data_IF_262042783931
#
_entry.id   IF_262042783931
#
_cell.length_a   1.000
_cell.length_b   1.000
_cell.length_c   1.000
_cell.angle_alpha   90.00
_cell.angle_beta   90.00
_cell.angle_gamma   90.00
#
_symmetry.space_group_name_H-M   'P 1'
#
loop_
_entity.id
_entity.type
_entity.pdbx_description
1 polymer ?
#
# COMPACT_ATOMS: atom_id res chain seq x y z
N UNK A 1 -17.45 35.78 33.51
CA UNK A 1 -16.05 36.30 34.30
C UNK A 1 -14.92 35.70 33.74
N UNK A 2 -14.78 36.40 31.81
CA UNK A 2 -13.73 37.00 32.16
C UNK A 2 -12.12 36.78 32.67
N UNK A 3 -11.21 36.33 31.93
CA UNK A 3 -9.60 37.10 31.70
C UNK A 3 -9.26 36.08 30.54
N UNK A 4 -8.85 37.28 29.72
CA UNK A 4 -7.39 37.18 28.79
C UNK A 4 -6.60 37.37 29.78
N UNK A 5 -5.33 36.88 29.22
CA UNK A 5 -3.87 37.65 29.36
C UNK A 5 -2.75 36.53 27.98
N UNK A 6 -2.79 36.98 26.52
CA UNK A 6 -2.25 38.15 25.88
C UNK A 6 -0.79 38.12 26.52
N UNK A 7 0.21 37.78 25.72
CA UNK A 7 1.34 38.58 24.63
C UNK A 7 2.65 37.93 25.68
N UNK A 8 4.07 37.40 25.04
CA UNK A 8 4.47 38.43 24.41
C UNK A 8 6.02 38.03 23.49
N UNK A 9 6.40 38.41 22.52
CA UNK A 9 7.15 38.38 21.18
C UNK A 9 7.91 38.69 21.62
N UNK A 10 9.60 38.01 21.35
CA UNK A 10 10.98 38.14 21.10
C UNK A 10 11.40 37.88 20.19
N UNK A 11 11.95 39.30 18.90
CA UNK A 11 12.30 39.29 17.66
C UNK A 11 13.89 39.67 17.90
N UNK A 12 14.92 38.32 17.29
CA UNK A 12 16.34 38.91 17.62
C UNK A 12 16.60 38.44 15.59
N UNK A 13 17.15 39.65 15.57
CA UNK A 13 17.82 39.89 14.23
C UNK A 13 19.32 40.34 14.67
N UNK A 14 19.98 39.42 13.85
CA UNK A 14 21.61 40.05 14.17
C UNK A 14 22.00 39.67 12.44
N UNK A 15 22.57 40.87 11.29
CA UNK A 15 23.13 40.21 10.63
C UNK A 15 24.52 40.53 10.58
N UNK A 16 25.64 40.04 10.29
CA UNK A 16 26.97 40.88 9.83
C UNK A 16 27.86 40.16 8.60
N UNK A 17 27.82 41.54 7.67
CA UNK A 17 28.48 41.20 6.27
C UNK A 17 30.13 41.27 6.75
N UNK A 18 30.78 40.76 5.13
CA UNK A 18 31.79 41.31 4.95
C UNK A 18 32.57 40.77 4.47
N UNK A 19 33.37 40.26 3.47
CA UNK A 19 34.53 41.15 2.05
C UNK A 19 35.68 40.33 2.42
N UNK A 20 36.37 40.12 1.45
CA UNK A 20 37.42 40.24 0.75
C UNK A 20 37.90 39.17 -0.47
N UNK A 21 37.53 39.66 -1.76
CA UNK A 21 38.91 40.63 -2.61
C UNK A 21 39.97 39.36 -2.42
N UNK A 22 40.36 39.06 -3.82
CA UNK A 22 41.12 39.29 -5.35
C UNK A 22 41.71 38.43 -5.54
N UNK A 23 42.40 38.13 -6.67
CA UNK A 23 43.39 38.95 -7.98
C UNK A 23 43.37 38.23 -9.23
N UNK A 24 43.11 37.89 -9.80
CA UNK A 24 44.57 38.33 -11.43
C UNK A 24 45.42 37.27 -11.50
N UNK A 25 45.70 36.40 -12.47
CA UNK A 25 46.48 36.70 -13.78
C UNK A 25 46.91 35.48 -14.57
N UNK A 26 46.11 35.32 -15.71
CA UNK A 26 46.58 36.00 -17.24
C UNK A 26 48.30 34.85 -17.31
N UNK A 27 48.65 34.83 -18.21
CA UNK A 27 48.73 34.38 -19.48
C UNK A 27 48.98 33.21 -20.45
N UNK A 28 48.36 33.17 -21.85
CA UNK A 28 49.18 32.52 -22.70
C UNK A 28 50.41 31.62 -22.98
N UNK A 29 49.81 30.80 -23.95
CA UNK A 29 50.57 30.88 -25.30
C UNK A 29 50.50 29.14 -25.79
N UNK A 30 49.63 29.15 -26.96
CA UNK A 30 50.04 28.71 -28.44
C UNK A 30 51.03 27.87 -28.87
N UNK A 31 50.51 26.79 -29.43
CA UNK A 31 51.16 26.27 -30.97
C UNK A 31 51.86 24.84 -30.58
N UNK A 32 50.88 23.75 -31.15
CA UNK A 32 51.13 23.81 -32.69
C UNK A 32 51.36 22.23 -33.18
N UNK A 33 50.44 21.38 -34.13
CA UNK A 33 50.96 20.60 -34.89
C UNK A 33 51.45 18.88 -34.95
N UNK A 34 51.36 17.77 -35.23
CA UNK A 34 50.79 17.14 -35.82
C UNK A 34 50.85 15.66 -36.21
N UNK A 35 49.77 15.23 -36.80
CA UNK A 35 49.32 14.09 -37.62
C UNK A 35 49.83 12.57 -36.87
N UNK A 36 48.43 11.90 -37.01
CA UNK A 36 48.48 10.52 -38.02
C UNK A 36 48.38 9.34 -37.23
N UNK A 37 47.02 9.21 -37.49
CA UNK A 37 46.43 7.72 -37.57
C UNK A 37 46.92 5.93 -36.88
N UNK A 38 46.21 5.50 -36.52
CA UNK A 38 45.82 4.04 -36.72
C UNK A 38 44.51 4.12 -36.26
N UNK A 39 43.39 2.93 -36.93
CA UNK A 39 41.94 2.56 -36.78
C UNK A 39 42.76 1.20 -35.40
N UNK A 40 41.67 1.50 -34.44
CA UNK A 40 41.11 0.12 -33.74
C UNK A 40 39.80 0.43 -33.10
N UNK A 41 38.68 -0.36 -33.94
CA UNK A 41 37.23 -0.26 -33.68
C UNK A 41 37.35 -1.43 -32.14
N UNK A 42 37.00 -0.43 -31.14
CA UNK A 42 36.45 -1.29 -30.07
C UNK A 42 34.77 -0.65 -29.88
N UNK A 43 34.29 -2.16 -30.28
CA UNK A 43 32.48 -1.91 -30.48
C UNK A 43 32.09 -1.88 -28.54
N UNK A 44 31.70 -0.35 -28.39
CA UNK A 44 31.13 0.02 -27.37
C UNK A 44 30.00 -0.35 -27.29
N UNK A 45 29.18 -1.15 -26.30
CA UNK A 45 28.03 -1.53 -25.84
C UNK A 45 27.23 -0.69 -25.62
N UNK A 46 26.39 0.54 -26.31
CA UNK A 46 25.62 1.21 -25.63
C UNK A 46 24.81 0.98 -24.55
N UNK A 47 25.30 1.60 -23.06
CA UNK A 47 24.34 0.91 -22.19
C UNK A 47 23.29 1.72 -21.99
N UNK A 48 22.16 2.08 -22.86
CA UNK A 48 21.04 2.55 -23.10
C UNK A 48 20.50 3.33 -21.73
N UNK A 49 20.90 4.51 -21.30
CA UNK A 49 20.34 5.46 -20.51
C UNK A 49 18.94 5.24 -20.82
N UNK A 50 17.95 4.54 -20.19
CA UNK A 50 16.95 5.00 -19.98
C UNK A 50 16.53 6.46 -19.01
N UNK A 51 16.47 7.37 -20.15
CA UNK A 51 16.25 8.58 -19.71
C UNK A 51 14.75 8.28 -19.39
N UNK A 52 14.55 8.72 -17.69
CA UNK A 52 13.53 9.21 -17.48
C UNK A 52 12.65 10.47 -18.31
N UNK A 53 11.43 9.73 -18.35
CA UNK A 53 10.21 11.30 -19.16
C UNK A 53 10.29 11.94 -18.18
N UNK A 54 10.41 13.09 -18.45
CA UNK A 54 10.36 14.45 -17.45
C UNK A 54 8.83 14.65 -17.91
N UNK A 55 7.91 13.79 -17.27
CA UNK A 55 6.73 13.69 -17.35
C UNK A 55 6.28 15.56 -16.32
N UNK A 56 5.10 15.80 -17.02
CA UNK A 56 4.44 17.20 -15.94
C UNK A 56 4.37 16.71 -14.78
N UNK A 57 4.18 17.81 -13.75
CA UNK A 57 4.20 17.47 -12.38
C UNK A 57 2.30 16.69 -11.68
N UNK A 58 2.42 15.98 -11.40
CA UNK A 58 1.26 15.33 -10.57
C UNK A 58 0.74 14.76 -9.76
N UNK A 59 -0.39 14.74 -9.37
CA UNK A 59 -0.29 14.35 -7.95
C UNK A 59 -1.49 13.23 -8.22
N UNK A 60 -0.81 12.30 -7.81
CA UNK A 60 -2.15 10.96 -8.02
C UNK A 60 -2.98 10.31 -6.05
N UNK A 61 -3.99 10.36 -6.27
CA UNK A 61 -4.63 10.08 -5.52
C UNK A 61 -5.17 8.46 -5.50
N UNK A 62 -4.42 7.87 -4.17
CA UNK A 62 -4.02 6.13 -4.29
C UNK A 62 -4.79 5.12 -3.61
N UNK A 63 -6.65 4.92 -3.30
CA UNK A 63 -6.74 4.86 -2.18
C UNK A 63 -7.00 2.53 -2.06
N UNK A 64 -6.13 2.59 -1.06
CA UNK A 64 -5.41 1.18 -1.11
C UNK A 64 -5.91 0.36 0.04
N UNK A 65 -6.11 -0.74 0.80
CA UNK A 65 -6.13 -1.59 1.77
C UNK A 65 -4.94 -1.60 2.24
N UNK A 66 -5.67 -1.55 3.49
CA UNK A 66 -4.56 -1.03 4.97
C UNK A 66 -3.46 -2.24 4.55
N UNK A 67 -4.24 -3.56 4.27
CA UNK A 67 -2.99 -4.40 4.16
C UNK A 67 -1.60 -4.27 3.65
N UNK A 68 -1.98 -2.98 2.50
CA UNK A 68 -1.21 -3.22 1.22
C UNK A 68 -0.26 -2.18 2.09
N UNK A 69 -0.71 -1.17 2.85
CA UNK A 69 0.22 -0.20 3.50
C UNK A 69 1.87 -0.38 3.27
N UNK A 70 2.54 -1.16 4.39
CA UNK A 70 3.78 -1.35 4.14
C UNK A 70 4.24 -1.70 2.63
N UNK A 71 3.79 -2.51 1.68
CA UNK A 71 4.54 -2.54 0.12
C UNK A 71 4.61 -1.47 -0.57
N UNK A 72 3.63 -0.67 -0.11
CA UNK A 72 3.28 0.46 -1.13
C UNK A 72 3.90 1.47 -0.61
N UNK A 73 4.31 2.21 0.75
CA UNK A 73 5.10 2.73 1.48
C UNK A 73 6.94 2.49 0.48
N UNK A 74 7.18 1.42 0.25
CA UNK A 74 8.60 1.01 -0.65
C UNK A 74 8.20 0.97 -1.99
N UNK A 75 6.84 0.73 -2.57
CA UNK A 75 6.51 1.08 -4.31
C UNK A 75 6.91 2.37 -4.20
N UNK A 76 6.07 3.18 -3.30
CA UNK A 76 5.99 5.20 -3.63
C UNK A 76 7.60 5.04 -3.78
N UNK A 77 8.34 4.80 -2.77
CA UNK A 77 9.70 5.14 -2.87
C UNK A 77 10.42 4.89 -4.19
N UNK A 78 10.64 3.66 -4.54
CA UNK A 78 10.84 3.17 -5.97
C UNK A 78 10.40 4.02 -7.05
N UNK A 79 8.96 4.18 -7.00
CA UNK A 79 8.62 5.16 -8.21
C UNK A 79 8.48 6.31 -8.18
N UNK A 80 9.50 6.99 -7.25
CA UNK A 80 10.19 8.37 -7.26
C UNK A 80 11.07 8.49 -8.10
N UNK A 81 11.77 7.55 -7.95
CA UNK A 81 13.11 7.21 -8.51
C UNK A 81 13.12 6.91 -10.03
N UNK A 82 11.74 6.53 -10.65
CA UNK A 82 11.47 6.26 -11.81
C UNK A 82 10.55 7.52 -12.63
N UNK A 83 9.52 8.49 -11.64
CA UNK A 83 8.95 9.22 -11.99
C UNK A 83 9.01 10.57 -10.55
N UNK A 84 10.38 11.09 -10.90
CA UNK A 84 10.30 12.12 -9.64
C UNK A 84 9.21 12.99 -9.67
N UNK A 85 8.69 13.67 -10.43
CA UNK A 85 7.59 14.68 -10.74
C UNK A 85 6.58 14.32 -10.85
N UNK A 86 6.44 13.08 -10.02
CA UNK A 86 4.77 12.75 -9.67
C UNK A 86 4.90 12.40 -8.03
N UNK A 87 3.90 12.30 -7.77
CA UNK A 87 3.82 12.26 -6.40
C UNK A 87 2.35 11.78 -5.89
N UNK A 88 2.67 10.57 -5.34
CA UNK A 88 1.61 9.72 -5.02
C UNK A 88 0.95 10.27 -3.67
N UNK A 89 -0.47 9.84 -3.47
CA UNK A 89 -0.92 10.78 -1.84
C UNK A 89 -1.73 9.64 -1.44
N UNK A 90 -1.23 8.43 -0.63
CA UNK A 90 -1.72 7.20 -0.52
C UNK A 90 -3.30 7.65 0.77
N UNK A 91 -4.50 6.82 0.55
CA UNK A 91 -5.47 6.47 1.88
C UNK A 91 -5.77 5.08 1.77
N UNK A 92 -4.63 4.81 3.16
CA UNK A 92 -5.48 3.72 3.21
C UNK A 92 -6.43 3.08 4.52
N UNK A 93 -7.13 2.06 4.30
CA UNK A 93 -8.24 1.80 4.99
C UNK A 93 -8.45 0.73 4.56
N UNK A 94 -10.16 0.34 5.18
CA UNK A 94 -10.73 -0.68 4.47
C UNK A 94 -11.35 -0.70 3.29
N UNK A 95 -11.37 -1.84 2.31
CA UNK A 95 -11.62 -1.67 0.74
C UNK A 95 -13.13 -1.04 1.00
N UNK A 96 -13.93 -1.30 1.80
CA UNK A 96 -15.30 -1.10 1.51
C UNK A 96 -15.79 0.62 2.48
N UNK A 97 -15.17 0.64 3.44
CA UNK A 97 -15.28 1.88 3.49
C UNK A 97 -14.47 3.06 2.17
N UNK A 98 -13.54 2.86 1.66
CA UNK A 98 -12.86 3.51 0.88
C UNK A 98 -13.82 3.44 -1.03
N UNK A 99 -14.47 2.47 -1.29
CA UNK A 99 -15.13 2.11 -1.87
C UNK A 99 -16.81 3.50 -1.57
N UNK A 100 -17.07 3.20 -0.34
CA UNK A 100 -18.05 4.22 0.01
C UNK A 100 -17.58 5.93 -0.45
N UNK A 101 -16.11 6.19 -0.46
CA UNK A 101 -15.45 7.37 -0.40
C UNK A 101 -15.48 7.62 -1.72
N UNK A 102 -15.73 7.02 -2.75
CA UNK A 102 -15.59 6.81 -3.78
C UNK A 102 -16.84 7.39 -4.76
N UNK A 103 -18.13 6.67 -4.45
CA UNK A 103 -18.98 6.34 -4.55
C UNK A 103 -19.92 7.87 -4.22
N UNK A 104 -19.53 8.41 -2.79
CA UNK A 104 -19.77 9.98 -2.42
C UNK A 104 -19.09 10.94 -2.75
N UNK A 105 -17.91 10.31 -3.75
CA UNK A 105 -17.10 11.58 -5.02
C UNK A 105 -15.91 12.27 -4.12
N UNK A 106 -14.95 11.04 -3.47
CA UNK A 106 -14.08 11.32 -2.96
C UNK A 106 -13.07 11.34 -4.21
N UNK A 107 -11.99 12.36 -3.77
CA UNK A 107 -10.73 12.41 -5.25
C UNK A 107 -10.06 11.43 -5.18
N UNK A 108 -10.10 10.22 -5.77
CA UNK A 108 -9.47 9.14 -6.09
C UNK A 108 -9.21 8.92 -7.89
N UNK A 109 -8.08 8.57 -8.21
CA UNK A 109 -7.01 8.31 -9.38
C UNK A 109 -7.29 6.59 -9.66
N UNK A 110 -6.51 6.13 -8.23
CA UNK A 110 -6.54 4.35 -8.37
C UNK A 110 -7.16 3.99 -7.22
N UNK A 111 -8.08 2.67 -7.40
CA UNK A 111 -8.04 1.91 -6.36
C UNK A 111 -7.51 1.02 -6.50
N UNK A 112 -6.93 0.16 -4.90
CA UNK A 112 -6.36 -1.17 -4.84
C UNK A 112 -7.29 -2.00 -3.64
N UNK A 113 -7.98 -2.56 -3.95
CA UNK A 113 -8.96 -3.78 -3.40
C UNK A 113 -8.71 -4.52 -2.08
N UNK A 114 -8.79 -5.39 -0.93
CA UNK A 114 -8.78 -6.70 -0.62
C UNK A 114 -9.15 -7.50 -1.14
N UNK A 115 -10.18 -7.14 -2.34
CA UNK A 115 -11.26 -8.21 -2.39
C UNK A 115 -11.62 -7.59 -3.51
N UNK A 116 -11.95 -8.69 -4.99
CA UNK A 116 -12.79 -8.41 -6.11
C UNK A 116 -14.30 -7.76 -5.47
N UNK A 117 -14.85 -8.24 -4.93
CA UNK A 117 -16.29 -7.71 -4.55
C UNK A 117 -16.70 -6.09 -4.39
N UNK A 118 -15.47 -5.25 -3.69
CA UNK A 118 -15.81 -4.20 -3.99
C UNK A 118 -15.58 -3.08 -4.98
N UNK A 119 -14.15 -3.89 -6.25
CA UNK A 119 -13.98 -3.27 -7.27
C UNK A 119 -15.11 -3.72 -8.28
N UNK A 120 -15.50 -4.56 -7.99
CA UNK A 120 -16.64 -5.22 -8.93
C UNK A 120 -18.03 -3.94 -8.83
N UNK A 121 -18.18 -3.85 -7.33
CA UNK A 121 -19.42 -2.82 -7.13
C UNK A 121 -19.00 -1.32 -7.54
N UNK A 122 -17.78 -1.08 -7.86
CA UNK A 122 -17.59 0.24 -8.20
C UNK A 122 -17.38 0.34 -10.07
N UNK A 123 -17.08 -1.01 -10.85
CA UNK A 123 -17.67 -1.12 -11.89
C UNK A 123 -19.17 -1.15 -12.75
N UNK A 124 -20.12 -1.78 -11.77
CA UNK A 124 -21.14 -1.71 -11.69
C UNK A 124 -21.84 -0.57 -11.63
N UNK A 125 -21.02 0.52 -10.56
CA UNK A 125 -21.68 1.78 -10.32
C UNK A 125 -20.90 2.92 -11.31
N UNK A 126 -20.44 2.46 -12.19
CA UNK A 126 -19.91 2.92 -13.49
C UNK A 126 -18.57 4.13 -12.85
N UNK A 127 -17.93 3.62 -11.75
CA UNK A 127 -16.74 4.30 -11.37
C UNK A 127 -15.47 4.09 -11.62
N UNK A 128 -15.41 3.12 -12.01
CA UNK A 128 -14.32 2.11 -12.81
C UNK A 128 -14.55 1.40 -14.12
N UNK A 129 -13.75 1.63 -15.05
CA UNK A 129 -14.00 0.59 -16.38
C UNK A 129 -13.55 -0.44 -16.01
N UNK A 130 -14.25 -2.18 -16.30
CA UNK A 130 -14.09 -3.03 -16.31
C UNK A 130 -12.44 -3.32 -17.07
N UNK A 131 -12.68 -2.75 -18.20
CA UNK A 131 -11.19 -3.40 -18.90
C UNK A 131 -10.17 -2.26 -17.85
N UNK A 132 -10.07 -1.22 -16.97
CA UNK A 132 -9.14 -1.04 -16.36
C UNK A 132 -8.82 -1.81 -15.28
N UNK A 133 -9.44 -2.63 -14.78
CA UNK A 133 -9.39 -3.06 -13.87
C UNK A 133 -7.92 -4.10 -13.85
N UNK A 134 -7.04 -4.88 -13.06
CA UNK A 134 -6.62 -5.70 -12.89
C UNK A 134 -6.42 -6.83 -12.08
N UNK A 135 -6.63 -8.28 -11.60
CA UNK A 135 -6.24 -9.03 -10.92
C UNK A 135 -4.99 -8.93 -10.58
N UNK A 136 -3.99 -8.82 -9.38
CA UNK A 136 -2.47 -8.07 -9.20
C UNK A 136 -2.16 -9.12 -8.00
N UNK A 137 -2.70 -9.22 -7.01
CA UNK A 137 -2.52 -9.96 -6.29
C UNK A 137 -3.17 -11.19 -5.51
N UNK A 138 -2.50 -11.90 -4.68
CA UNK A 138 -2.97 -13.15 -4.52
C UNK A 138 -2.39 -13.18 -2.69
N UNK A 139 -3.89 -13.22 -1.26
CA UNK A 139 -3.16 -13.36 -0.66
C UNK A 139 -3.68 -14.45 0.32
N UNK A 140 -3.24 -15.32 1.64
CA UNK A 140 -4.15 -15.98 2.43
C UNK A 140 -4.77 -15.54 3.91
N UNK A 141 -6.07 -16.00 4.44
CA UNK A 141 -6.25 -15.63 5.51
C UNK A 141 -6.03 -16.29 6.73
N UNK A 142 -5.16 -15.96 7.60
CA UNK A 142 -5.01 -16.67 9.02
C UNK A 142 -5.59 -16.24 9.97
N UNK A 143 -5.58 -17.48 11.26
CA UNK A 143 -6.07 -16.80 12.50
C UNK A 143 -4.76 -16.69 13.45
N UNK A 144 -4.42 -15.81 14.03
CA UNK A 144 -3.18 -15.60 15.11
C UNK A 144 -3.71 -15.30 16.33
N UNK A 145 -2.29 -15.91 17.05
CA UNK A 145 -2.60 -15.04 18.43
C UNK A 145 -1.37 -14.53 18.78
N UNK A 146 -1.42 -13.79 20.22
CA UNK A 146 -0.13 -12.99 20.30
C UNK A 146 0.85 -13.89 20.81
N UNK A 147 1.95 -13.97 20.52
CA UNK A 147 3.28 -14.64 20.48
C UNK A 147 3.65 -15.12 22.05
N UNK A 148 4.10 -16.35 22.09
CA UNK A 148 4.37 -16.97 23.20
C UNK A 148 2.68 -16.95 24.04
N UNK A 149 2.06 -16.28 24.16
CA UNK A 149 0.76 -17.26 24.60
C UNK A 149 0.17 -18.45 24.40
N UNK A 150 -0.61 -19.33 25.48
CA UNK A 150 -1.20 -20.17 25.01
C UNK A 150 -2.94 -19.87 24.77
N UNK A 151 -3.23 -21.05 24.21
CA UNK A 151 -4.94 -21.05 23.57
C UNK A 151 -5.13 -22.54 23.72
N UNK A 152 -6.30 -22.79 23.51
CA UNK A 152 -6.94 -23.98 23.43
C UNK A 152 -7.16 -24.22 21.81
N UNK A 153 -7.45 -22.71 21.03
CA UNK A 153 -7.80 -22.74 19.66
C UNK A 153 -6.54 -23.22 18.70
N UNK A 154 -6.86 -24.08 18.05
CA UNK A 154 -5.87 -24.98 16.88
C UNK A 154 -6.07 -24.96 15.47
N UNK A 155 -7.24 -24.29 15.20
CA UNK A 155 -7.92 -24.16 13.91
C UNK A 155 -8.96 -22.84 13.95
N UNK A 156 -9.69 -22.95 12.68
CA UNK A 156 -10.89 -22.09 12.55
C UNK A 156 -11.74 -22.79 13.30
N UNK A 157 -11.65 -24.34 13.03
CA UNK A 157 -13.05 -25.49 13.35
C UNK A 157 -13.54 -25.03 15.00
N UNK A 158 -12.45 -24.78 15.52
CA UNK A 158 -12.47 -24.82 17.16
C UNK A 158 -12.36 -23.17 18.07
N UNK A 159 -11.99 -22.33 17.02
CA UNK A 159 -12.40 -20.90 17.42
C UNK A 159 -13.30 -20.14 18.21
N UNK A 160 -14.34 -21.24 18.66
CA UNK A 160 -15.21 -20.80 19.80
C UNK A 160 -14.50 -21.21 21.18
N UNK A 161 -13.23 -21.52 21.21
CA UNK A 161 -12.28 -22.26 22.75
C UNK A 161 -11.76 -20.97 22.91
N UNK A 162 -11.91 -19.47 22.22
CA UNK A 162 -11.21 -18.98 22.56
C UNK A 162 -12.16 -17.69 23.39
N UNK A 163 -11.53 -17.17 24.49
CA UNK A 163 -11.88 -16.23 25.40
C UNK A 163 -12.89 -15.23 24.56
N UNK A 164 -12.00 -14.47 23.46
CA UNK A 164 -12.52 -13.11 22.52
C UNK A 164 -12.12 -13.33 21.47
N UNK A 165 -12.41 -12.60 20.48
CA UNK A 165 -11.89 -12.79 18.99
C UNK A 165 -11.83 -11.53 18.32
N UNK A 166 -11.00 -10.76 17.99
CA UNK A 166 -10.50 -10.01 17.15
C UNK A 166 -10.98 -10.04 15.84
N UNK A 167 -12.50 -9.51 15.00
CA UNK A 167 -12.83 -9.59 13.97
C UNK A 167 -13.27 -8.23 13.10
N UNK A 168 -12.53 -8.16 11.99
CA UNK A 168 -12.84 -7.04 11.15
C UNK A 168 -14.72 -7.30 10.68
N UNK A 169 -14.78 -5.76 10.64
CA UNK A 169 -15.89 -5.42 10.39
C UNK A 169 -16.81 -6.35 9.09
N UNK A 170 -17.87 -6.58 8.36
CA UNK A 170 -18.31 -7.41 7.40
C UNK A 170 -18.76 -6.56 6.29
N UNK A 171 -17.77 -5.08 6.31
CA UNK A 171 -17.58 -4.07 4.98
C UNK A 171 -16.38 -4.19 5.14
N UNK A 172 -15.68 -4.77 5.69
CA UNK A 172 -13.82 -5.19 5.44
C UNK A 172 -13.46 -6.55 5.00
N UNK A 173 -12.98 -6.88 4.09
CA UNK A 173 -12.90 -7.82 2.74
C UNK A 173 -11.95 -9.19 3.68
N UNK A 174 -11.20 -9.02 4.90
CA UNK A 174 -10.77 -10.01 5.54
C UNK A 174 -11.94 -10.47 6.41
N UNK A 175 -12.50 -9.43 7.05
CA UNK A 175 -13.67 -9.95 7.88
C UNK A 175 -15.01 -10.38 7.06
N UNK A 176 -14.62 -10.49 5.86
CA UNK A 176 -16.08 -11.02 4.87
C UNK A 176 -16.01 -12.59 4.70
N UNK A 177 -14.48 -12.80 4.01
CA UNK A 177 -13.85 -13.68 4.40
C UNK A 177 -13.69 -14.52 5.56
N UNK A 178 -13.37 -14.12 6.74
CA UNK A 178 -13.85 -14.93 8.00
C UNK A 178 -15.40 -15.23 8.31
N UNK A 179 -16.19 -14.76 7.80
CA UNK A 179 -17.71 -14.92 7.71
C UNK A 179 -17.81 -15.88 6.58
N UNK A 180 -17.33 -15.81 5.44
CA UNK A 180 -17.13 -17.22 4.83
C UNK A 180 -16.83 -18.43 5.11
N UNK A 181 -15.50 -18.63 6.18
CA UNK A 181 -14.67 -19.43 6.57
C UNK A 181 -15.90 -20.19 8.11
N UNK A 182 -16.50 -19.42 8.48
CA UNK A 182 -17.71 -19.97 9.35
C UNK A 182 -18.62 -20.74 9.00
N UNK A 183 -19.20 -19.95 7.57
CA UNK A 183 -20.14 -20.00 6.87
C UNK A 183 -19.91 -21.94 6.37
N UNK A 184 -18.61 -22.13 6.09
CA UNK A 184 -18.31 -22.83 5.41
C UNK A 184 -17.95 -24.24 6.43
N UNK A 185 -17.76 -24.00 7.53
CA UNK A 185 -17.59 -24.98 8.77
C UNK A 185 -18.76 -24.78 9.42
N UNK A 186 -20.13 -24.31 9.21
CA UNK A 186 -21.39 -24.22 9.96
C UNK A 186 -21.43 -23.64 11.78
N UNK A 187 -20.20 -23.07 11.80
CA UNK A 187 -20.13 -21.91 12.99
C UNK A 187 -20.72 -20.80 13.40
N UNK A 188 -21.08 -20.42 12.30
CA UNK A 188 -21.76 -18.93 12.23
C UNK A 188 -21.98 -18.62 13.92
N UNK A 189 -23.31 -19.03 13.95
CA UNK A 189 -24.05 -18.62 14.83
C UNK A 189 -23.46 -18.48 16.57
N UNK A 190 -22.07 -20.08 16.61
CA UNK A 190 -21.75 -19.90 17.19
C UNK A 190 -20.40 -18.95 17.79
N UNK A 191 -19.64 -18.52 16.59
CA UNK A 191 -18.55 -17.66 16.60
C UNK A 191 -19.69 -16.14 17.06
N UNK A 192 -20.44 -15.74 16.53
CA UNK A 192 -21.42 -14.41 16.41
C UNK A 192 -21.93 -14.43 18.01
N UNK A 193 -22.36 -15.70 18.25
CA UNK A 193 -22.58 -15.69 20.22
C UNK A 193 -20.86 -15.30 21.06
N UNK A 194 -19.59 -15.35 20.28
CA UNK A 194 -19.08 -14.84 21.66
C UNK A 194 -18.62 -13.33 21.84
N UNK A 195 -17.62 -13.30 22.38
CA UNK A 195 -16.99 -11.97 23.10
C UNK A 195 -16.37 -11.54 21.72
N UNK A 196 -16.55 -10.43 20.88
CA UNK A 196 -16.34 -9.91 19.68
C UNK A 196 -15.69 -8.65 19.38
N UNK A 197 -14.45 -8.26 19.64
CA UNK A 197 -14.02 -7.17 19.65
C UNK A 197 -13.93 -6.51 17.88
N UNK A 198 -15.03 -6.01 17.45
CA UNK A 198 -14.89 -5.57 15.86
C UNK A 198 -14.40 -4.29 15.80
N UNK A 199 -13.34 -4.66 14.50
CA UNK A 199 -12.59 -3.63 14.32
C UNK A 199 -12.81 -3.32 12.66
N UNK A 200 -12.28 -2.25 12.26
CA UNK A 200 -12.56 -1.39 11.35
C UNK A 200 -11.92 -1.18 10.28
N UNK A 201 -10.84 -2.22 10.72
CA UNK A 201 -10.26 -2.77 9.29
C UNK A 201 -8.79 -3.78 9.75
N UNK A 202 -8.12 -4.63 9.03
CA UNK A 202 -7.33 -5.35 9.26
C UNK A 202 -6.42 -5.43 10.18
N UNK A 203 -6.00 -3.89 9.98
CA UNK A 203 -4.85 -3.12 11.08
C UNK A 203 -5.25 -3.35 12.41
N UNK A 204 -5.97 -2.74 12.62
CA UNK A 204 -6.62 -2.48 14.21
C UNK A 204 -7.03 -4.23 14.61
N UNK A 205 -7.48 -5.33 13.86
CA UNK A 205 -7.42 -7.01 14.32
C UNK A 205 -6.15 -6.89 14.71
N UNK A 206 -5.02 -6.76 13.73
CA UNK A 206 -3.62 -7.01 13.90
C UNK A 206 -2.76 -6.56 15.27
N UNK A 207 -3.53 -4.93 15.66
CA UNK A 207 -2.76 -4.41 16.64
C UNK A 207 -3.77 -5.25 18.10
N UNK A 208 -5.06 -5.30 18.34
CA UNK A 208 -6.02 -5.91 19.04
C UNK A 208 -4.72 -7.03 19.38
N UNK A 209 -4.44 -8.27 18.21
CA UNK A 209 -3.78 -9.26 18.50
C UNK A 209 -2.35 -9.02 19.40
N UNK A 210 -1.67 -8.68 18.26
CA UNK A 210 -0.40 -8.24 19.22
C UNK A 210 -0.07 -7.47 20.20
N UNK A 211 -1.51 -6.75 20.69
CA UNK A 211 -0.91 -6.06 21.66
C UNK A 211 -1.62 -6.82 23.14
N UNK A 212 -1.64 -8.19 23.00
CA UNK A 212 -2.36 -8.85 23.47
C UNK A 212 -4.06 -8.65 24.50
N UNK A 213 -4.97 -7.71 23.60
CA UNK A 213 -6.05 -7.18 24.22
C UNK A 213 -7.26 -8.22 23.52
N UNK A 214 -6.40 -9.01 22.14
CA UNK A 214 -7.68 -10.62 21.93
C UNK A 214 -6.86 -11.60 22.27
N UNK A 215 -7.39 -12.75 22.25
CA UNK A 215 -7.06 -14.45 22.47
C UNK A 215 -6.43 -14.68 21.22
N UNK A 216 -7.04 -14.56 19.96
CA UNK A 216 -7.69 -15.17 18.66
C UNK A 216 -7.79 -13.41 18.12
N UNK A 217 -7.26 -13.47 16.58
CA UNK A 217 -7.98 -12.56 15.67
C UNK A 217 -7.61 -13.44 14.27
N UNK A 218 -8.58 -12.59 13.27
CA UNK A 218 -8.30 -13.25 11.64
C UNK A 218 -7.81 -12.32 11.03
N UNK A 219 -6.50 -12.10 10.24
CA UNK A 219 -5.54 -11.32 9.48
C UNK A 219 -5.45 -12.02 8.24
N UNK A 220 -4.83 -11.58 7.05
CA UNK A 220 -3.95 -11.64 6.33
C UNK A 220 -2.78 -11.95 6.28
N UNK A 221 -2.06 -13.22 5.82
CA UNK A 221 -0.56 -13.68 6.06
C UNK A 221 0.47 -12.40 5.86
N UNK A 222 0.60 -11.85 5.07
CA UNK A 222 0.89 -10.14 4.80
C UNK A 222 1.17 -9.67 6.23
N UNK A 223 -0.35 -9.33 7.13
CA UNK A 223 -0.49 -8.55 7.81
C UNK A 223 0.69 -9.50 9.40
N UNK A 224 0.06 -10.99 9.35
CA UNK A 224 0.69 -11.53 10.67
C UNK A 224 2.52 -11.56 9.92
N UNK A 225 2.91 -11.71 8.91
CA UNK A 225 4.33 -11.72 8.61
C UNK A 225 4.84 -9.93 9.15
N UNK A 226 4.28 -9.42 8.87
CA UNK A 226 4.71 -8.02 9.32
C UNK A 226 4.94 -7.71 10.68
N UNK A 227 4.46 -8.73 11.93
CA UNK A 227 4.79 -8.41 13.11
C UNK A 227 4.77 -9.68 13.88
N UNK A 228 6.06 -10.50 13.02
CA UNK A 228 6.11 -11.75 13.34
C UNK A 228 6.64 -12.20 14.56
N UNK A 229 7.46 -11.39 15.19
CA UNK A 229 8.12 -11.58 16.40
C UNK A 229 6.91 -11.15 17.93
N UNK A 230 5.52 -10.59 17.08
CA UNK A 230 4.52 -10.41 18.48
C UNK A 230 3.29 -10.99 18.00
N UNK A 231 3.17 -12.08 17.06
CA UNK A 231 2.00 -12.62 16.70
C UNK A 231 2.15 -14.36 16.31
N UNK A 232 1.51 -15.18 16.69
CA UNK A 232 1.66 -16.81 16.33
C UNK A 232 1.01 -17.25 15.16
N UNK A 233 0.81 -17.91 14.10
CA UNK A 233 0.44 -18.41 13.28
C UNK A 233 0.00 -19.15 13.70
N UNK A 234 -1.82 -20.09 14.17
CA UNK A 234 -2.44 -20.90 14.38
C UNK A 234 -2.82 -21.95 13.55
N UNK A 235 -3.32 -20.95 12.29
CA UNK A 235 -4.07 -22.09 11.23
C UNK A 235 -3.85 -20.91 10.02
N UNK A 236 -3.69 -21.31 8.69
CA UNK A 236 -4.42 -20.78 7.39
C UNK A 236 -4.96 -21.07 6.45
N UNK A 237 -6.47 -20.73 6.33
CA UNK A 237 -7.41 -21.37 5.82
C UNK A 237 -7.32 -21.61 4.35
N UNK A 238 -7.47 -23.21 4.27
CA UNK A 238 -7.61 -24.30 3.21
C UNK A 238 -8.84 -24.14 1.80
N UNK A 239 -8.44 -24.49 1.07
CA UNK A 239 -9.79 -24.63 0.20
C UNK A 239 -11.15 -25.37 0.53
N UNK A 240 -11.21 -25.80 1.67
CA UNK A 240 -12.75 -26.39 2.33
C UNK A 240 -13.15 -25.49 3.47
N UNK A 241 -12.51 -24.58 3.91
CA UNK A 241 -12.73 -23.00 4.68
C UNK A 241 -12.95 -22.32 3.80
N UNK A 242 -11.95 -21.52 3.20
CA UNK A 242 -12.58 -20.56 2.42
C UNK A 242 -12.36 -20.87 0.60
N UNK A 243 -13.10 -20.78 -0.16
CA UNK A 243 -13.19 -21.03 -1.25
C UNK A 243 -13.24 -20.04 -2.20
N UNK A 244 -13.03 -19.21 -1.59
CA UNK A 244 -13.22 -17.31 -2.24
C UNK A 244 -11.73 -17.31 -2.07
N UNK A 245 -11.06 -17.33 -3.66
CA UNK A 245 -9.48 -16.47 -3.47
C UNK A 245 -9.35 -15.08 -3.19
N UNK A 246 -8.27 -14.89 -2.31
CA UNK A 246 -7.96 -13.68 -1.91
C UNK A 246 -7.37 -12.81 -2.74
N UNK A 247 -8.11 -12.24 -3.80
CA UNK A 247 -7.72 -10.99 -5.08
C UNK A 247 -7.60 -9.81 -4.67
N UNK A 248 -6.57 -9.25 -5.00
CA UNK A 248 -6.24 -7.61 -4.67
C UNK A 248 -6.19 -7.14 -6.19
N UNK A 249 -7.88 -6.55 -6.52
CA UNK A 249 -7.96 -5.70 -7.80
C UNK A 249 -7.06 -4.43 -7.39
N UNK A 250 -6.31 -3.91 -8.97
CA UNK A 250 -6.27 -2.46 -8.65
C UNK A 250 -6.86 -2.00 -9.93
N UNK A 251 -7.25 -0.85 -9.89
CA UNK A 251 -8.69 -0.16 -11.01
C UNK A 251 -8.14 0.83 -11.16
N UNK A 252 -8.14 2.08 -12.22
CA UNK A 252 -8.55 3.48 -12.57
C UNK A 252 -9.64 3.68 -12.01
N UNK A 253 -10.28 4.50 -11.28
CA UNK A 253 -11.22 5.37 -10.99
C UNK A 253 -11.51 6.68 -11.82
N UNK A 254 -12.59 7.02 -12.22
CA UNK A 254 -12.72 8.10 -13.02
C UNK A 254 -13.10 9.13 -12.19
N UNK A 255 -12.14 10.22 -11.95
CA UNK A 255 -12.03 11.09 -11.12
C UNK A 255 -12.13 12.46 -12.01
N UNK A 256 -13.40 12.96 -11.64
CA UNK A 256 -13.74 13.95 -12.92
C UNK A 256 -13.34 15.31 -12.75
N UNK A 257 -12.30 15.48 -11.41
CA UNK A 257 -11.63 16.45 -10.77
C UNK A 257 -10.07 16.17 -11.66
N UNK A 258 -9.68 15.41 -12.20
CA UNK A 258 -8.29 15.15 -12.22
C UNK A 258 -8.13 15.50 -14.01
N UNK A 259 -6.82 16.73 -13.58
CA UNK A 259 -6.62 16.93 -15.33
C UNK A 259 -5.88 15.88 -16.39
N UNK A 260 -5.37 16.39 -17.64
CA UNK A 260 -4.75 14.99 -18.76
C UNK A 260 -3.15 14.53 -17.73
N UNK A 261 -3.11 15.45 -17.17
CA UNK A 261 -1.77 14.85 -17.06
C UNK A 261 -1.48 13.92 -15.53
N UNK A 262 -2.32 14.43 -14.66
CA UNK A 262 -3.00 13.85 -12.99
C UNK A 262 -3.28 11.96 -13.92
N UNK A 263 -4.65 12.01 -14.37
CA UNK A 263 -5.21 11.09 -15.60
C UNK A 263 -3.79 9.82 -15.88
N UNK A 264 -2.70 10.65 -16.89
CA UNK A 264 -1.71 10.26 -17.43
C UNK A 264 -0.99 9.50 -16.12
N UNK A 265 -0.49 10.25 -15.00
CA UNK A 265 0.09 9.96 -14.30
C UNK A 265 -0.69 8.30 -13.44
N UNK A 266 -1.54 8.67 -13.17
CA UNK A 266 -2.21 7.53 -12.58
C UNK A 266 -2.28 6.40 -13.38
N UNK A 267 -2.08 6.30 -14.80
CA UNK A 267 -2.19 5.11 -15.60
C UNK A 267 -0.61 4.37 -15.26
N UNK A 268 -0.17 5.42 -15.68
CA UNK A 268 1.49 5.06 -15.49
C UNK A 268 2.06 4.38 -14.18
N UNK A 269 1.42 4.91 -13.15
CA UNK A 269 1.53 3.83 -11.84
C UNK A 269 0.66 2.51 -12.13
N UNK A 270 -0.20 2.76 -12.05
CA UNK A 270 -0.66 1.21 -12.49
C UNK A 270 -0.18 0.61 -13.48
N UNK A 271 0.69 1.10 -14.47
CA UNK A 271 1.16 0.32 -15.43
C UNK A 271 2.94 -0.12 -15.02
N UNK A 272 3.37 0.73 -13.67
CA UNK A 272 4.88 0.22 -12.62
C UNK A 272 3.97 -0.93 -11.62
N UNK A 273 2.89 -0.77 -11.24
CA UNK A 273 2.44 -1.82 -10.45
C UNK A 273 2.72 -3.58 -11.06
N UNK A 274 2.46 -3.16 -12.31
CA UNK A 274 2.91 -4.85 -12.95
C UNK A 274 4.14 -4.76 -13.72
N UNK A 275 5.17 -4.37 -13.10
CA UNK A 275 6.25 -4.43 -13.56
C UNK A 275 6.87 -5.34 -12.57
N UNK A 276 8.08 -6.66 -12.75
CA UNK A 276 9.05 -7.18 -11.75
C UNK A 276 9.23 -6.86 -10.63
N UNK A 277 9.72 -5.08 -10.85
CA UNK A 277 10.42 -4.29 -9.87
C UNK A 277 8.93 -4.34 -9.03
N UNK A 278 7.98 -3.82 -9.21
CA UNK A 278 7.09 -3.83 -8.29
C UNK A 278 6.30 -5.35 -7.86
N UNK A 279 6.32 -6.29 -8.39
CA UNK A 279 6.00 -7.15 -8.32
C UNK A 279 6.76 -7.91 -6.70
N UNK A 280 8.41 -7.99 -7.15
CA UNK A 280 9.62 -8.73 -6.26
C UNK A 280 8.86 -7.69 -5.13
N UNK A 281 8.99 -6.26 -5.06
CA UNK A 281 8.28 -6.11 -3.53
C UNK A 281 6.90 -6.57 -2.81
N UNK A 282 6.03 -6.94 -3.85
CA UNK A 282 4.83 -7.32 -3.13
C UNK A 282 5.62 -8.77 -2.07
N UNK A 283 6.27 -9.29 -3.39
CA UNK A 283 6.74 -10.99 -2.96
C UNK A 283 7.23 -10.80 -1.40
N UNK A 284 8.17 -9.57 -1.62
CA UNK A 284 8.68 -9.75 0.15
C UNK A 284 7.70 -9.17 1.10
N UNK A 285 7.00 -8.95 0.68
CA UNK A 285 5.92 -8.47 1.89
C UNK A 285 4.64 -9.77 1.56
N UNK A 286 5.06 -10.85 1.52
CA UNK A 286 4.36 -12.01 1.54
C UNK A 286 2.80 -11.87 0.61
N UNK A 287 2.77 -11.17 -0.49
CA UNK A 287 1.99 -11.46 -1.33
C UNK A 287 2.22 -12.21 -2.80
N UNK A 288 1.15 -13.06 -3.41
CA UNK A 288 1.77 -13.82 -4.65
C UNK A 288 1.42 -12.86 -5.87
N UNK A 289 1.79 -12.50 -6.69
CA UNK A 289 1.54 -12.03 -7.85
C UNK A 289 1.15 -12.96 -8.71
N UNK A 290 -0.17 -12.20 -9.73
CA UNK A 290 -0.93 -13.33 -10.49
C UNK A 290 -0.62 -12.51 -12.00
N UNK A 291 -0.17 -13.80 -12.72
CA UNK A 291 0.03 -14.00 -14.03
C UNK A 291 -0.79 -13.48 -15.37
#
# INVERSE_FOLDING_TARGET
MKKLVSSVFVLCMTAAALVGCGNKNTETTKATEAAASTEAAASTEAVSETQAAEGEAATVQVYIAASLSNAMDEISANYKSVQPNVDLVFNAGSSGKLQTQIEEGGACDVFFSAATKQMDALVEGGFVQEADVTDLLENKVQLIKPAGTETKVTGFENITDAANLALAADTVPVGQYAREIFDNLGITDQVMAMEINECEDVSAVLAAVSEGSNEVGIVYATDAASVADKVEVIATANDTELKSKVIYPVGLVKNTEADDAEAAAAKAFVDYLKTPEAAAVFERYGFSCID
#
